data_IF_245164822220
#
_entry.id   IF_245164822220
#
_cell.length_a   1.000
_cell.length_b   1.000
_cell.length_c   1.000
_cell.angle_alpha   90.00
_cell.angle_beta   90.00
_cell.angle_gamma   90.00
#
_symmetry.space_group_name_H-M   'P 1'
#
loop_
_entity.id
_entity.type
_entity.pdbx_description
1 polymer ?
#
# COMPACT_ATOMS: atom_id res chain seq x y z
N UNK A 1 17.93 -19.65 59.83
CA UNK A 1 17.03 -20.40 58.66
C UNK A 1 17.37 -19.55 57.62
N UNK A 2 17.94 -19.47 56.38
CA UNK A 2 17.95 -18.95 55.20
C UNK A 2 17.02 -19.64 53.88
N UNK A 3 15.88 -18.85 53.90
CA UNK A 3 15.09 -18.74 52.53
C UNK A 3 15.24 -18.81 51.58
N UNK A 4 16.18 -19.10 50.51
CA UNK A 4 16.38 -18.78 49.30
C UNK A 4 15.23 -19.01 48.51
N UNK A 5 14.74 -17.48 48.12
CA UNK A 5 14.25 -17.24 47.04
C UNK A 5 13.94 -17.41 45.43
N UNK A 6 13.33 -18.62 45.08
CA UNK A 6 13.65 -18.81 43.42
C UNK A 6 13.54 -17.90 42.91
N UNK A 7 14.31 -17.67 41.58
CA UNK A 7 14.67 -16.25 41.19
C UNK A 7 13.83 -16.84 39.73
N UNK A 8 13.23 -18.08 39.67
CA UNK A 8 12.25 -18.60 38.84
C UNK A 8 11.04 -17.98 37.83
N UNK A 9 10.72 -17.51 39.44
CA UNK A 9 8.88 -16.69 38.98
C UNK A 9 9.08 -15.33 38.27
N UNK A 10 9.67 -14.34 38.07
CA UNK A 10 10.34 -13.16 37.66
C UNK A 10 10.84 -13.58 36.38
N UNK A 11 11.73 -14.40 35.84
CA UNK A 11 11.93 -14.54 34.44
C UNK A 11 10.96 -15.49 33.87
N UNK A 12 10.04 -16.08 34.39
CA UNK A 12 9.46 -16.55 33.34
C UNK A 12 7.79 -15.54 33.10
N UNK A 13 7.06 -14.54 33.70
CA UNK A 13 6.72 -13.33 34.09
C UNK A 13 6.93 -12.36 32.77
N UNK A 14 8.16 -12.36 32.54
CA UNK A 14 8.71 -11.10 31.85
C UNK A 14 8.83 -12.14 30.33
N UNK A 15 8.65 -13.07 30.18
CA UNK A 15 8.95 -13.45 29.05
C UNK A 15 7.26 -14.30 28.13
N UNK A 16 6.10 -13.92 29.07
CA UNK A 16 4.89 -14.13 29.10
C UNK A 16 4.67 -12.71 28.49
N UNK A 17 5.11 -11.17 28.94
CA UNK A 17 4.62 -10.12 28.89
C UNK A 17 5.10 -9.73 27.52
N UNK A 18 6.46 -10.21 27.29
CA UNK A 18 7.16 -10.00 25.64
C UNK A 18 6.60 -10.66 24.24
N UNK A 19 5.71 -11.62 24.72
CA UNK A 19 4.87 -12.29 24.09
C UNK A 19 3.65 -11.78 23.39
N UNK A 20 3.47 -10.73 24.65
CA UNK A 20 1.89 -10.26 24.05
C UNK A 20 2.16 -8.67 23.71
N UNK A 21 3.27 -8.02 23.81
CA UNK A 21 3.41 -6.68 23.16
C UNK A 21 3.82 -7.31 21.72
N UNK A 22 4.90 -7.87 21.05
CA UNK A 22 4.35 -8.38 19.84
C UNK A 22 3.61 -8.23 19.28
N UNK A 23 2.41 -7.33 18.79
CA UNK A 23 1.60 -7.01 17.84
C UNK A 23 1.77 -6.69 16.79
N UNK A 24 2.29 -7.65 15.47
CA UNK A 24 2.26 -7.28 14.38
C UNK A 24 1.57 -5.63 13.82
N UNK A 25 2.49 -4.97 14.45
CA UNK A 25 1.98 -2.76 13.92
C UNK A 25 1.15 -2.98 12.89
N UNK A 26 0.12 -2.17 13.20
CA UNK A 26 -0.76 -1.33 12.03
C UNK A 26 -0.31 -0.39 11.17
N UNK A 27 1.34 -1.44 10.45
CA UNK A 27 2.06 -0.49 9.73
C UNK A 27 1.23 -0.68 8.56
N UNK A 28 1.28 0.72 7.91
CA UNK A 28 0.90 0.83 6.63
C UNK A 28 1.28 0.19 5.53
N UNK A 29 0.95 -0.29 4.58
CA UNK A 29 1.50 -1.50 3.26
C UNK A 29 2.79 -0.71 2.74
N UNK A 30 3.71 -1.08 3.22
CA UNK A 30 5.29 0.07 1.75
C UNK A 30 5.45 -1.08 0.96
N UNK A 31 6.08 -0.29 -0.40
CA UNK A 31 6.62 -0.54 -1.58
C UNK A 31 7.77 -0.11 -1.08
N UNK A 32 8.99 -0.79 -1.23
CA UNK A 32 10.22 -0.57 -1.93
C UNK A 32 10.74 -0.63 -2.87
N UNK A 33 11.41 0.15 -3.88
CA UNK A 33 11.53 0.05 -5.04
C UNK A 33 13.06 0.75 -5.10
N UNK A 34 14.22 0.69 -5.92
CA UNK A 34 15.13 1.47 -5.99
C UNK A 34 15.47 2.35 -7.08
N UNK A 35 16.10 3.12 -7.16
CA UNK A 35 15.65 4.72 -8.41
C UNK A 35 16.53 3.91 -9.70
N UNK A 36 15.04 4.24 -10.51
CA UNK A 36 15.43 3.87 -11.75
C UNK A 36 14.37 2.85 -11.87
N UNK A 37 14.21 1.87 -11.14
CA UNK A 37 13.78 0.61 -11.56
C UNK A 37 11.68 0.98 -11.34
N UNK A 38 11.21 -0.30 -11.92
CA UNK A 38 10.18 -0.12 -11.98
C UNK A 38 9.36 -0.14 -10.12
N UNK A 39 8.46 0.58 -9.83
CA UNK A 39 7.50 0.59 -8.96
C UNK A 39 6.47 -0.65 -8.82
N UNK A 40 5.67 -1.79 -8.74
CA UNK A 40 4.59 -2.28 -8.62
C UNK A 40 4.22 -2.06 -7.15
N UNK A 41 2.82 -1.35 -7.33
CA UNK A 41 1.71 -2.03 -6.34
C UNK A 41 0.75 -2.33 -6.81
N UNK A 42 0.75 -3.78 -6.36
CA UNK A 42 -0.43 -4.56 -6.28
C UNK A 42 -1.78 -3.95 -5.14
N UNK A 43 -2.93 -4.60 -6.06
CA UNK A 43 -4.09 -3.82 -5.76
C UNK A 43 -4.54 -4.56 -4.31
N UNK A 44 -4.40 -3.98 -2.92
CA UNK A 44 -4.29 -5.11 -1.40
C UNK A 44 -6.01 -5.12 -1.60
N UNK A 45 -6.73 -5.13 -2.69
CA UNK A 45 -8.46 -5.55 -2.45
C UNK A 45 -9.03 -6.72 -2.69
N UNK A 46 -9.71 -7.24 -2.47
CA UNK A 46 -10.43 -8.34 -3.33
C UNK A 46 -11.55 -7.96 -4.15
N UNK A 47 -11.12 -8.37 -5.47
CA UNK A 47 -11.96 -7.62 -6.54
C UNK A 47 -13.34 -8.24 -6.25
N UNK A 48 -14.08 -7.17 -6.10
CA UNK A 48 -15.83 -7.27 -5.96
C UNK A 48 -16.20 -8.24 -7.49
N UNK A 49 -17.17 -8.36 -7.08
CA UNK A 49 -18.16 -9.51 -8.24
C UNK A 49 -18.83 -8.21 -9.23
N UNK A 50 -19.50 -7.36 -8.27
CA UNK A 50 -20.39 -5.97 -9.24
C UNK A 50 -18.82 -5.05 -8.98
N UNK A 51 -18.08 -5.34 -9.39
CA UNK A 51 -16.83 -3.81 -9.56
C UNK A 51 -16.99 -3.15 -11.48
N UNK A 52 -17.32 -1.52 -10.66
CA UNK A 52 -17.77 -1.05 -12.10
C UNK A 52 -16.17 -0.59 -12.91
N UNK A 53 -15.77 -0.49 -11.73
CA UNK A 53 -14.37 0.19 -12.27
C UNK A 53 -12.91 0.28 -11.10
N UNK A 54 -11.91 0.22 -11.10
CA UNK A 54 -10.90 0.54 -10.45
C UNK A 54 -10.52 2.23 -10.96
N UNK A 55 -9.44 3.00 -9.42
CA UNK A 55 -8.74 4.15 -9.94
C UNK A 55 -7.90 3.54 -8.91
N UNK A 56 -6.46 4.80 -9.30
CA UNK A 56 -5.53 5.06 -8.32
C UNK A 56 -5.50 6.61 -8.33
N UNK A 57 -4.84 6.90 -6.96
CA UNK A 57 -4.44 8.15 -6.75
C UNK A 57 -3.39 8.03 -5.73
N UNK A 58 -2.99 9.60 -5.55
CA UNK A 58 -1.64 9.30 -4.64
C UNK A 58 -2.17 10.84 -3.68
N UNK A 59 -2.19 11.30 -2.68
CA UNK A 59 -2.24 11.78 -1.90
C UNK A 59 -1.05 13.09 -1.99
N UNK A 60 -1.25 13.95 -1.87
CA UNK A 60 -0.39 15.58 -2.00
C UNK A 60 -0.70 15.21 0.02
N UNK A 61 1.15 16.33 0.29
CA UNK A 61 1.31 16.57 1.77
C UNK A 61 0.45 17.27 2.32
N UNK A 62 -0.89 17.86 1.55
CA UNK A 62 -2.50 18.29 2.61
C UNK A 62 -3.44 17.88 2.79
N UNK A 63 -3.06 16.26 2.23
CA UNK A 63 -4.16 15.41 2.37
C UNK A 63 -4.80 15.24 0.72
N UNK A 64 -4.92 16.09 -0.02
CA UNK A 64 -5.52 16.31 -1.30
C UNK A 64 -5.61 15.69 -2.41
N UNK A 65 -6.67 14.68 -3.03
CA UNK A 65 -6.10 13.33 -3.69
C UNK A 65 -5.72 14.13 -4.97
N UNK A 66 -4.84 13.18 -6.04
CA UNK A 66 -4.93 13.42 -7.36
C UNK A 66 -5.08 12.01 -7.74
N UNK A 67 -5.91 11.33 -8.98
CA UNK A 67 -5.81 10.50 -9.86
C UNK A 67 -5.25 10.14 -10.94
N UNK A 68 -4.88 9.27 -10.72
CA UNK A 68 -4.34 8.91 -12.08
C UNK A 68 -3.65 8.04 -12.73
N UNK A 69 -4.74 6.77 -12.30
CA UNK A 69 -5.20 5.96 -13.49
C UNK A 69 -6.55 5.31 -13.27
N UNK A 70 -7.40 4.74 -14.17
CA UNK A 70 -8.94 4.40 -14.18
C UNK A 70 -8.85 3.00 -14.91
N UNK A 71 -9.62 2.14 -14.67
CA UNK A 71 -9.77 0.83 -15.63
C UNK A 71 -11.14 0.42 -15.20
N UNK A 72 -11.90 0.26 -16.50
CA UNK A 72 -13.02 0.17 -16.40
C UNK A 72 -13.07 -1.57 -16.26
N UNK A 73 -14.01 -2.52 -15.78
CA UNK A 73 -14.25 -3.75 -15.21
C UNK A 73 -15.02 -4.29 -16.16
N UNK A 74 -16.10 -3.19 -17.11
CA UNK A 74 -17.40 -3.38 -17.71
C UNK A 74 -16.89 -3.71 -19.49
N UNK A 75 -15.74 -1.96 -19.80
CA UNK A 75 -15.34 -2.23 -21.07
C UNK A 75 -13.69 -2.48 -21.47
N UNK A 76 -13.02 -3.21 -20.11
CA UNK A 76 -12.04 -3.23 -20.12
C UNK A 76 -10.62 -2.13 -20.93
N UNK A 77 -11.77 -0.91 -20.98
CA UNK A 77 -10.91 0.23 -21.18
C UNK A 77 -9.55 0.35 -20.06
N UNK A 78 -8.41 1.02 -20.27
CA UNK A 78 -7.61 1.65 -19.28
C UNK A 78 -7.29 3.24 -20.15
N UNK A 79 -7.75 3.74 -19.15
CA UNK A 79 -7.37 5.51 -18.56
C UNK A 79 -5.97 6.09 -17.80
N UNK A 80 -5.49 6.95 -18.14
CA UNK A 80 -4.64 7.99 -17.30
C UNK A 80 -4.82 9.26 -17.54
N UNK A 81 -5.15 9.52 -16.29
CA UNK A 81 -4.95 11.55 -15.71
C UNK A 81 -4.08 12.27 -16.45
N UNK A 82 -4.03 13.36 -17.12
CA UNK A 82 -3.18 14.21 -17.86
C UNK A 82 -1.92 14.75 -16.11
N UNK A 83 -1.35 13.94 -15.84
CA UNK A 83 -0.47 14.24 -14.40
C UNK A 83 0.71 13.93 -15.11
N UNK A 84 1.41 15.77 -15.38
CA UNK A 84 3.00 15.50 -16.23
C UNK A 84 3.91 14.64 -15.58
N UNK A 85 3.59 14.56 -14.50
CA UNK A 85 4.74 13.54 -13.36
C UNK A 85 5.00 12.34 -14.08
N UNK A 86 3.75 11.81 -14.48
CA UNK A 86 3.66 10.19 -14.44
C UNK A 86 3.13 10.00 -16.10
N UNK A 87 3.79 11.28 -16.86
CA UNK A 87 3.43 10.76 -18.22
C UNK A 87 4.47 9.29 -18.76
N UNK A 88 3.71 8.81 -19.57
CA UNK A 88 4.33 8.02 -20.27
C UNK A 88 4.84 6.82 -19.13
N UNK A 89 5.10 6.87 -17.64
CA UNK A 89 5.35 5.97 -16.87
C UNK A 89 4.49 5.01 -16.42
N UNK A 90 2.94 5.12 -16.42
CA UNK A 90 2.09 4.41 -15.69
C UNK A 90 1.79 2.91 -16.70
N UNK A 91 1.43 1.98 -15.87
CA UNK A 91 1.01 0.68 -16.80
C UNK A 91 -0.15 0.22 -15.84
N UNK A 92 -1.82 0.14 -15.68
CA UNK A 92 -2.47 -0.48 -14.90
C UNK A 92 -3.33 -2.30 -15.26
N UNK A 93 -2.66 -2.91 -14.74
CA UNK A 93 -2.95 -4.49 -14.95
C UNK A 93 -4.36 -4.68 -15.01
N UNK A 94 -4.89 -6.08 -15.41
CA UNK A 94 -6.41 -6.75 -15.26
C UNK A 94 -6.60 -6.82 -13.69
N UNK A 95 -5.50 -7.41 -12.28
CA UNK A 95 -6.00 -7.09 -11.34
C UNK A 95 -5.28 -6.01 -10.87
N UNK A 96 -5.75 -4.70 -11.03
CA UNK A 96 -5.74 -3.25 -10.95
C UNK A 96 -4.30 -2.88 -9.87
N UNK A 97 -3.07 -3.64 -10.03
CA UNK A 97 -1.89 -3.52 -10.14
C UNK A 97 -1.19 -2.41 -10.89
N UNK A 98 -0.70 -1.40 -10.39
CA UNK A 98 -0.27 -0.21 -10.85
C UNK A 98 1.02 -0.44 -10.45
N UNK A 99 1.88 -0.23 -11.69
CA UNK A 99 3.11 -0.54 -12.13
C UNK A 99 3.43 1.46 -12.28
N UNK A 100 4.60 2.04 -12.01
CA UNK A 100 5.39 3.19 -12.13
C UNK A 100 6.66 2.74 -12.84
N UNK A 101 7.17 3.17 -14.14
CA UNK A 101 8.20 2.81 -14.49
C UNK A 101 9.67 4.02 -14.41
N UNK A 102 10.99 3.57 -13.96
CA UNK A 102 11.55 4.68 -13.93
C UNK A 102 11.32 5.34 -12.70
N UNK A 103 11.52 4.87 -11.42
CA UNK A 103 11.43 4.99 -10.08
C UNK A 103 12.26 6.21 -9.48
N UNK A 104 11.65 7.16 -9.06
CA UNK A 104 12.41 8.55 -8.98
C UNK A 104 11.93 8.73 -7.35
N UNK A 105 12.74 9.86 -6.85
CA UNK A 105 12.23 10.30 -5.37
C UNK A 105 11.25 10.99 -5.30
N UNK A 106 10.49 11.69 -5.78
CA UNK A 106 9.47 11.84 -5.67
C UNK A 106 8.12 11.21 -6.04
N UNK A 107 8.59 9.42 -6.69
CA UNK A 107 7.70 9.03 -6.22
C UNK A 107 6.94 8.78 -4.54
N UNK A 108 7.73 8.83 -3.92
CA UNK A 108 7.50 8.66 -2.32
C UNK A 108 6.31 9.28 -2.02
N UNK A 109 5.26 8.68 -2.44
CA UNK A 109 4.11 9.60 -1.66
C UNK A 109 3.07 7.95 -1.65
N UNK A 110 1.88 7.83 -0.45
CA UNK A 110 0.76 7.64 -0.26
C UNK A 110 -0.07 7.13 -1.17
N UNK A 111 -0.11 6.26 -1.90
CA UNK A 111 -0.64 5.68 -3.23
C UNK A 111 -1.94 4.87 -2.78
N UNK A 112 -3.56 5.24 -3.17
CA UNK A 112 -4.72 4.24 -2.81
C UNK A 112 -5.56 3.62 -4.37
N UNK A 113 -5.22 2.60 -4.16
CA UNK A 113 -6.17 1.48 -4.81
C UNK A 113 -7.74 2.11 -4.57
N UNK A 114 -8.39 2.30 -5.58
CA UNK A 114 -9.86 2.55 -5.12
C UNK A 114 -10.14 1.28 -6.21
N UNK A 115 -11.63 0.43 -5.60
CA UNK A 115 -12.46 -0.73 -6.31
C UNK A 115 -14.01 0.41 -5.95
N UNK A 116 -14.73 0.43 -6.91
CA UNK A 116 -15.87 0.89 -6.53
C UNK A 116 -16.52 0.16 -7.43
N UNK A 117 -17.96 -0.05 -6.58
CA UNK A 117 -18.84 -0.80 -7.32
C UNK A 117 -20.67 0.06 -7.18
N UNK A 118 -21.52 -0.39 -7.85
CA UNK A 118 -22.65 0.37 -7.91
C UNK A 118 -23.49 1.01 -6.06
N UNK A 119 -23.25 0.13 -5.15
CA UNK A 119 -23.75 0.18 -3.93
C UNK A 119 -22.07 0.78 -2.43
N UNK A 120 -20.81 0.80 -3.59
CA UNK A 120 -20.10 1.03 -2.44
C UNK A 120 -18.44 1.08 -2.92
N UNK A 121 -17.63 1.74 -1.87
CA UNK A 121 -16.15 2.24 -2.87
C UNK A 121 -15.03 1.59 -1.47
N UNK A 122 -14.22 0.74 -2.51
CA UNK A 122 -13.49 0.32 -1.22
C UNK A 122 -11.57 0.64 -1.67
N UNK A 123 -10.89 1.05 -0.16
CA UNK A 123 -9.95 1.74 -0.35
C UNK A 123 -8.84 0.98 0.06
N UNK A 124 -7.62 1.15 -0.62
CA UNK A 124 -6.45 0.14 -0.07
C UNK A 124 -5.04 1.35 0.17
N UNK A 125 -4.14 1.86 0.88
CA UNK A 125 -3.19 2.76 1.05
C UNK A 125 -2.06 1.72 0.78
N UNK A 126 -1.57 1.88 0.06
CA UNK A 126 -0.09 1.72 -0.32
C UNK A 126 1.05 3.11 -0.33
N UNK A 127 2.27 3.15 0.95
CA UNK A 127 3.12 4.14 1.25
C UNK A 127 4.26 3.33 -0.45
N UNK A 128 4.91 4.21 -1.38
CA UNK A 128 6.10 3.73 -1.74
C UNK A 128 7.11 4.50 -1.30
N UNK A 129 8.22 3.69 -1.12
CA UNK A 129 9.69 4.13 -0.61
C UNK A 129 10.82 3.61 -1.58
N UNK A 130 11.34 4.84 -2.00
CA UNK A 130 12.81 5.21 -3.45
C UNK A 130 13.91 5.50 -2.77
N UNK A 131 14.99 4.01 -3.02
CA UNK A 131 16.43 4.11 -2.47
C UNK A 131 17.51 4.51 -3.49
N UNK A 132 17.96 4.99 -3.13
CA UNK A 132 19.17 5.17 -4.39
C UNK A 132 20.01 3.92 -4.46
N UNK A 133 20.51 3.94 -5.42
CA UNK A 133 21.50 2.53 -5.70
C UNK A 133 22.72 2.84 -4.44
#
# INVERSE_FOLDING_TARGET
MASKGTPSCLLVFCLLITAAVLRPGLGLYTVNSAYGDTVIMPCRLNVPQNLMFGKWKYEKPDGSPVFIAFRSSTKKSVHYDDVPEYKDRLSLSENYTLSISNARISDEKRFVCMLVTEDNVFEAPTIVKVFSK
#
